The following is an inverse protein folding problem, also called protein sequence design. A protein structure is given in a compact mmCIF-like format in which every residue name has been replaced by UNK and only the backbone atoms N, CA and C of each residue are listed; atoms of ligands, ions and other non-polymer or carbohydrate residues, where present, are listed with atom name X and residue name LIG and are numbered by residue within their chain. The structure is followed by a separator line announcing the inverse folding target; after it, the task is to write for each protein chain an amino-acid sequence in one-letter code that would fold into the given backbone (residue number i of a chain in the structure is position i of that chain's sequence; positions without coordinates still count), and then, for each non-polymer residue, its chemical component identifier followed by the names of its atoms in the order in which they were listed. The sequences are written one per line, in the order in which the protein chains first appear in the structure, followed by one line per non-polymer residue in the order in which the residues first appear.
data_IF_958276960117
#
_entry.id   IF_958276960117
#
_cell.length_a   1.000
_cell.length_b   1.000
_cell.length_c   1.000
_cell.angle_alpha   90.00
_cell.angle_beta   90.00
_cell.angle_gamma   90.00
#
_symmetry.space_group_name_H-M   'P 1'
#
loop_
_entity.id
_entity.type
_entity.pdbx_description
1 polymer ?
#
# COMPACT_ATOMS: atom_id res chain seq x y z
N UNK A 1 -2.90 3.74 -18.44
CA UNK A 1 -2.03 2.93 -18.35
C UNK A 1 -2.22 1.61 -17.45
N UNK A 2 -2.86 0.92 -17.32
CA UNK A 2 -3.23 0.12 -16.61
C UNK A 2 -2.11 -0.96 -16.30
N UNK A 3 -1.50 -1.27 -15.02
CA UNK A 3 -0.49 -2.02 -14.80
C UNK A 3 -0.81 -3.37 -14.64
N UNK A 4 -0.35 -4.25 -15.94
CA UNK A 4 -0.94 -5.24 -15.89
C UNK A 4 -0.08 -6.29 -14.99
N UNK A 5 -0.77 -6.87 -14.24
CA UNK A 5 -0.36 -7.71 -13.43
C UNK A 5 0.78 -8.90 -13.66
N UNK A 6 1.88 -8.69 -13.50
CA UNK A 6 3.39 -10.17 -13.79
C UNK A 6 2.90 -10.83 -12.90
N UNK A 7 2.34 -10.97 -11.70
CA UNK A 7 2.42 -12.36 -10.99
C UNK A 7 1.43 -12.28 -10.04
N UNK A 8 0.93 -13.76 -9.95
CA UNK A 8 -0.05 -13.77 -9.08
C UNK A 8 -0.08 -13.19 -7.62
N UNK A 9 1.03 -12.96 -6.74
CA UNK A 9 1.27 -12.11 -5.61
C UNK A 9 0.81 -10.27 -6.07
N UNK A 10 1.23 -9.91 -7.23
CA UNK A 10 0.78 -8.57 -7.34
C UNK A 10 -0.54 -8.59 -8.04
N UNK A 11 -1.41 -9.60 -8.60
CA UNK A 11 -2.47 -9.73 -9.02
C UNK A 11 -3.36 -9.44 -7.47
N UNK A 12 -2.89 -10.59 -6.61
CA UNK A 12 -3.51 -10.50 -4.81
C UNK A 12 -3.61 -9.30 -4.39
N UNK A 13 -2.32 -8.35 -4.37
CA UNK A 13 -2.53 -6.61 -4.08
C UNK A 13 -3.05 -6.06 -4.46
N UNK A 14 -3.48 -6.13 -5.85
CA UNK A 14 -3.63 -5.10 -6.56
C UNK A 14 -5.25 -5.06 -6.23
N UNK A 15 -5.78 -6.47 -6.09
CA UNK A 15 -7.17 -6.61 -5.13
C UNK A 15 -7.29 -6.25 -4.01
N UNK A 16 -6.57 -6.12 -3.19
CA UNK A 16 -6.46 -5.78 -1.83
C UNK A 16 -6.44 -4.07 -1.98
N UNK A 17 -5.76 -3.80 -2.36
CA UNK A 17 -5.69 -1.84 -3.10
C UNK A 17 -7.12 -1.69 -3.22
N UNK A 18 -7.78 -2.58 -4.24
CA UNK A 18 -8.96 -2.28 -4.52
C UNK A 18 -9.93 -2.23 -3.71
N UNK A 19 -9.77 -2.73 -2.65
CA UNK A 19 -11.19 -3.57 -1.50
C UNK A 19 -10.31 -2.36 -0.70
N UNK A 20 -9.26 -2.02 -0.15
CA UNK A 20 -8.72 -0.62 0.97
C UNK A 20 -9.55 0.65 -0.12
N UNK A 21 -9.24 0.49 -1.36
CA UNK A 21 -9.86 1.86 -1.88
C UNK A 21 -11.50 2.21 -1.62
N UNK A 22 -12.31 1.05 -1.76
CA UNK A 22 -13.82 0.70 -1.64
C UNK A 22 -14.06 1.55 0.05
N UNK A 23 -13.01 1.01 0.69
CA UNK A 23 -13.29 1.24 2.07
C UNK A 23 -13.18 2.72 2.53
N UNK A 24 -12.54 3.09 2.07
CA UNK A 24 -11.57 4.83 2.15
C UNK A 24 -12.63 5.56 1.40
N UNK A 25 -13.54 5.46 0.49
CA UNK A 25 -14.45 5.89 -0.19
C UNK A 25 -16.06 6.01 0.02
N UNK A 26 -16.04 5.01 1.71
CA UNK A 26 -17.50 4.72 2.44
C UNK A 26 -18.05 5.95 3.72
N UNK A 27 -16.53 6.54 3.78
CA UNK A 27 -17.08 7.21 4.95
C UNK A 27 -17.41 6.70 5.88
N UNK A 28 -17.83 5.95 6.31
CA UNK A 28 -17.87 4.88 7.51
C UNK A 28 -17.19 3.91 7.98
N UNK A 29 -17.29 3.32 8.52
CA UNK A 29 -16.80 2.21 9.47
C UNK A 29 -16.29 1.36 8.70
N UNK A 30 -15.19 1.04 7.80
CA UNK A 30 -15.23 -0.22 6.66
C UNK A 30 -14.07 -1.41 7.44
N UNK A 31 -14.43 -2.49 7.50
CA UNK A 31 -13.53 -3.45 7.63
C UNK A 31 -13.00 -3.95 6.08
N UNK A 32 -11.79 -4.18 6.14
CA UNK A 32 -11.17 -5.04 5.06
C UNK A 32 -10.74 -6.64 5.48
N UNK A 33 -10.75 -7.51 5.36
CA UNK A 33 -10.49 -8.47 5.42
C UNK A 33 -9.94 -9.65 4.83
N UNK A 34 -8.85 -9.91 4.72
CA UNK A 34 -7.82 -11.50 3.61
C UNK A 34 -7.99 -12.49 4.58
N UNK A 35 -8.51 -13.55 3.96
CA UNK A 35 -8.48 -14.94 4.33
C UNK A 35 -7.72 -15.77 3.09
N UNK A 36 -6.89 -16.56 4.20
CA UNK A 36 -6.06 -17.71 3.25
C UNK A 36 -6.40 -18.96 3.47
N UNK A 37 -7.11 -19.43 3.41
CA UNK A 37 -7.68 -21.01 3.36
C UNK A 37 -7.04 -22.33 2.74
N UNK A 38 -5.92 -23.26 3.24
CA UNK A 38 -5.93 -24.41 2.67
C UNK A 38 -6.66 -25.37 2.10
N UNK A 39 -7.06 -25.85 1.10
CA UNK A 39 -7.58 -26.96 0.85
C UNK A 39 -6.73 -28.29 0.52
N UNK A 40 -7.10 -29.22 1.55
CA UNK A 40 -6.36 -30.64 1.51
C UNK A 40 -7.27 -31.56 0.55
N UNK A 41 -6.70 -32.36 -0.07
CA UNK A 41 -5.14 -32.57 -0.69
C UNK A 41 -4.53 -32.07 -1.48
N UNK A 42 -5.49 -30.64 -2.10
CA UNK A 42 -4.82 -30.29 -3.68
C UNK A 42 -3.58 -29.09 -3.42
N UNK A 43 -3.09 -29.20 -1.81
CA UNK A 43 -2.57 -27.84 -2.07
C UNK A 43 -2.31 -26.38 -2.05
N UNK A 44 -3.77 -26.64 -2.73
CA UNK A 44 -4.28 -25.22 -3.26
C UNK A 44 -5.24 -24.53 -2.12
N UNK A 45 -4.54 -23.12 -2.16
CA UNK A 45 -4.80 -21.91 -1.08
C UNK A 45 -5.66 -21.01 -1.83
N UNK A 46 -7.17 -21.17 -1.15
CA UNK A 46 -8.27 -20.17 -1.54
C UNK A 46 -7.91 -18.93 -1.00
N UNK A 47 -7.94 -17.74 -1.48
CA UNK A 47 -7.18 -15.99 -1.11
C UNK A 47 -9.10 -16.13 -1.46
N UNK A 48 -9.22 -15.09 0.27
CA UNK A 48 -10.67 -14.44 -0.17
C UNK A 48 -9.99 -12.93 0.45
N UNK A 49 -10.95 -11.82 -0.41
CA UNK A 49 -10.59 -10.63 -0.18
C UNK A 49 -11.83 -9.60 -0.11
N UNK A 50 -11.91 -9.25 1.25
CA UNK A 50 -13.61 -8.69 1.19
C UNK A 50 -13.33 -7.85 2.33
N UNK A 51 -14.05 -6.69 1.56
CA UNK A 51 -14.42 -5.16 2.71
C UNK A 51 -16.07 -5.04 2.24
N UNK A 52 -16.63 -4.05 3.46
CA UNK A 52 -17.63 -3.41 3.79
C UNK A 52 -17.83 -2.44 3.33
N UNK A 53 -17.13 -1.78 2.32
CA UNK A 53 -16.86 -0.81 1.78
C UNK A 53 -18.42 -0.12 0.98
N UNK A 54 -18.19 0.47 0.01
CA UNK A 54 -19.48 1.00 -0.81
C UNK A 54 -19.93 -0.08 -1.96
N UNK A 55 -19.10 -1.22 -2.34
CA UNK A 55 -19.69 -2.15 -3.12
C UNK A 55 -18.33 -1.96 -4.57
N UNK A 56 -19.12 -2.84 -5.49
CA UNK A 56 -17.88 -2.65 -6.96
C UNK A 56 -19.04 -2.75 -7.99
N UNK A 57 -18.67 -2.82 -9.35
CA UNK A 57 -18.89 -2.52 -10.46
C UNK A 57 -18.40 -3.44 -11.16
N UNK A 58 -18.93 -4.38 -12.02
CA UNK A 58 -18.49 -4.92 -13.09
C UNK A 58 -17.33 -4.85 -13.57
N UNK A 59 -17.17 -3.88 -14.34
CA UNK A 59 -15.88 -3.12 -15.05
C UNK A 59 -14.85 -2.60 -14.00
N UNK A 60 -14.97 -2.57 -12.95
CA UNK A 60 -13.39 -2.83 -12.32
C UNK A 60 -12.79 -3.82 -12.48
N UNK A 61 -13.00 -4.41 -12.70
CA UNK A 61 -13.04 -6.42 -12.97
C UNK A 61 -12.75 -7.18 -14.14
N UNK A 62 -13.38 -6.49 -15.33
CA UNK A 62 -13.08 -6.38 -16.80
C UNK A 62 -12.02 -5.80 -17.11
N UNK A 63 -11.67 -4.42 -16.47
CA UNK A 63 -10.34 -4.05 -16.66
C UNK A 63 -9.02 -4.64 -16.04
N UNK A 64 -8.93 -5.68 -15.54
CA UNK A 64 -7.39 -6.79 -15.16
C UNK A 64 -7.06 -6.91 -16.33
N UNK A 65 -5.90 -6.31 -16.35
CA UNK A 65 -5.21 -7.03 -17.24
C UNK A 65 -3.95 -7.98 -16.55
N UNK A 66 -4.03 -9.13 -16.89
CA UNK A 66 -2.76 -10.19 -16.59
C UNK A 66 -1.58 -10.22 -17.53
N UNK A 67 -0.42 -9.94 -17.46
CA UNK A 67 0.45 -10.25 -18.33
C UNK A 67 0.93 -11.90 -18.60
N UNK A 68 -0.05 -12.27 -19.93
CA UNK A 68 -0.28 -14.14 -20.26
C UNK A 68 1.24 -14.83 -20.06
N UNK A 69 2.58 -14.13 -20.24
CA UNK A 69 4.18 -14.56 -20.45
C UNK A 69 4.38 -14.75 -19.19
N UNK A 70 3.68 -14.64 -17.84
CA UNK A 70 4.09 -14.26 -16.55
C UNK A 70 3.23 -15.31 -15.77
N UNK A 71 2.38 -15.87 -16.04
CA UNK A 71 1.46 -16.68 -15.08
C UNK A 71 1.84 -18.08 -16.14
N UNK A 72 3.01 -18.78 -15.09
CA UNK A 72 2.77 -20.01 -15.59
C UNK A 72 1.59 -21.22 -16.13
N UNK A 73 0.84 -21.47 -16.33
CA UNK A 73 -0.40 -22.06 -16.34
C UNK A 73 -1.17 -23.11 -15.20
N UNK A 74 0.43 -23.68 -14.87
CA UNK A 74 0.26 -24.78 -13.63
C UNK A 74 -0.22 -24.10 -12.20
N UNK A 75 -0.09 -22.31 -12.03
CA UNK A 75 0.37 -22.05 -10.78
C UNK A 75 -1.43 -21.76 -10.59
N UNK A 76 -2.34 -21.46 -11.18
CA UNK A 76 -3.72 -21.44 -10.47
C UNK A 76 -5.03 -21.19 -11.45
N UNK A 77 -5.88 -21.65 -11.13
CA UNK A 77 -7.20 -22.58 -12.39
C UNK A 77 -7.87 -20.88 -12.94
N UNK A 78 -7.49 -19.63 -12.74
CA UNK A 78 -7.26 -19.05 -13.39
C UNK A 78 -8.88 -17.94 -13.54
N UNK A 79 -9.36 -18.72 -12.07
CA UNK A 79 -11.20 -18.23 -12.63
C UNK A 79 -10.74 -17.36 -11.20
N UNK A 80 -11.52 -15.90 -11.63
CA UNK A 80 -12.00 -14.93 -10.41
C UNK A 80 -13.26 -14.98 -9.96
N UNK A 81 -13.82 -14.96 -8.79
CA UNK A 81 -14.97 -15.33 -8.17
C UNK A 81 -15.33 -13.44 -7.44
N UNK A 82 -16.49 -13.22 -7.76
CA UNK A 82 -16.85 -11.77 -7.34
C UNK A 82 -17.81 -12.04 -6.77
N UNK A 83 -18.30 -11.60 -5.61
CA UNK A 83 -19.43 -11.34 -4.61
C UNK A 83 -20.08 -9.65 -4.89
N UNK A 84 -20.73 -8.69 -5.18
CA UNK A 84 -20.67 -7.24 -4.87
C UNK A 84 -21.80 -6.59 -4.35
N UNK A 85 -22.15 -5.85 -3.68
CA UNK A 85 -23.36 -4.79 -3.49
C UNK A 85 -23.08 -3.93 -3.16
N UNK A 86 -23.58 -2.84 -3.33
CA UNK A 86 -23.60 -1.10 -2.93
C UNK A 86 -24.81 -0.91 -1.78
N UNK A 87 -24.84 -0.09 -1.56
CA UNK A 87 -25.78 0.47 -0.47
C UNK A 87 -27.06 0.39 -1.05
N UNK A 88 -27.22 1.21 -2.27
CA UNK A 88 -28.40 1.38 -2.82
C UNK A 88 -29.31 -0.04 -3.55
N UNK A 89 -28.43 -1.25 -3.88
CA UNK A 89 -28.51 -2.02 -4.46
C UNK A 89 -29.66 -3.25 -3.59
N UNK A 90 -30.83 -3.49 -4.23
CA UNK A 90 -31.73 -4.29 -3.46
C UNK A 90 -31.08 -6.02 -4.07
N UNK A 91 -30.47 -6.39 -4.64
CA UNK A 91 -30.07 -7.64 -4.91
C UNK A 91 -28.15 -7.20 -4.42
N UNK A 92 -27.65 -9.00 -3.86
CA UNK A 92 -25.77 -9.48 -3.99
C UNK A 92 -25.61 -10.01 -5.39
N UNK A 93 -24.92 -9.12 -6.08
CA UNK A 93 -24.28 -9.86 -7.50
C UNK A 93 -23.08 -10.93 -7.36
N UNK A 94 -23.60 -12.01 -8.21
CA UNK A 94 -22.30 -12.96 -8.47
C UNK A 94 -22.11 -13.09 -9.80
N UNK A 95 -20.42 -12.49 -9.55
CA UNK A 95 -19.79 -13.04 -11.03
C UNK A 95 -18.77 -13.53 -11.29
N UNK A 96 -18.44 -14.71 -12.67
CA UNK A 96 -17.32 -15.50 -12.42
C UNK A 96 -16.40 -14.89 -13.50
N UNK A 97 -15.17 -14.44 -13.15
CA UNK A 97 -14.22 -13.94 -14.40
C UNK A 97 -13.19 -15.31 -14.82
N UNK A 98 -12.97 -15.90 -16.00
CA UNK A 98 -12.35 -16.45 -16.58
C UNK A 98 -11.08 -15.57 -17.07
N UNK A 99 -9.99 -15.30 -16.42
CA UNK A 99 -8.90 -14.19 -16.99
C UNK A 99 -8.21 -15.19 -17.59
N UNK A 100 -8.03 -16.28 -17.48
CA UNK A 100 -7.22 -16.98 -19.16
C UNK A 100 -7.73 -16.68 -20.38
N UNK A 101 -8.81 -16.32 -20.40
CA UNK A 101 -10.14 -15.77 -21.56
C UNK A 101 -8.89 -14.61 -22.32
N UNK A 102 -9.45 -14.74 -23.48
CA UNK A 102 -8.69 -13.86 -24.54
C UNK A 102 -9.39 -12.99 -24.73
N UNK A 103 -10.46 -13.03 -25.03
CA UNK A 103 -11.39 -12.16 -25.83
C UNK A 103 -12.26 -11.86 -24.09
N UNK A 104 -11.95 -10.84 -24.05
CA UNK A 104 -12.32 -9.91 -23.20
C UNK A 104 -14.07 -9.92 -22.72
N UNK A 105 -14.72 -10.11 -23.67
CA UNK A 105 -16.35 -10.13 -23.77
C UNK A 105 -16.85 -11.84 -23.61
N UNK A 106 -15.73 -12.69 -23.40
CA UNK A 106 -16.02 -14.09 -23.07
C UNK A 106 -15.71 -14.71 -21.67
N UNK A 107 -15.08 -13.29 -20.95
CA UNK A 107 -14.53 -13.19 -19.56
C UNK A 107 -15.39 -13.86 -18.87
N UNK A 108 -16.76 -12.63 -18.53
CA UNK A 108 -17.77 -13.01 -17.74
C UNK A 108 -18.53 -14.22 -17.46
N UNK A 109 -19.12 -14.66 -16.95
CA UNK A 109 -20.41 -15.23 -16.59
C UNK A 109 -21.29 -14.64 -15.42
N UNK A 110 -22.21 -14.29 -15.66
CA UNK A 110 -23.00 -13.63 -14.80
C UNK A 110 -23.91 -15.01 -14.00
N UNK A 111 -23.70 -14.62 -12.57
CA UNK A 111 -24.28 -15.98 -12.30
C UNK A 111 -25.73 -15.42 -11.13
N UNK A 112 -26.50 -16.14 -10.88
CA UNK A 112 -27.87 -15.78 -10.39
C UNK A 112 -27.41 -14.90 -9.20
N UNK A 113 -28.48 -13.97 -8.99
CA UNK A 113 -28.16 -12.58 -7.41
C UNK A 113 -29.31 -13.09 -6.51
N UNK A 114 -28.89 -12.68 -5.77
CA UNK A 114 -29.88 -13.28 -4.10
C UNK A 114 -30.15 -11.67 -3.73
N UNK A 115 -31.48 -11.73 -3.62
CA UNK A 115 -32.08 -10.58 -2.82
C UNK A 115 -31.16 -10.25 -1.69
N UNK A 116 -31.58 -8.69 -1.08
CA UNK A 116 -31.40 -8.59 0.33
C UNK A 116 -32.57 -8.78 1.36
N UNK A 117 -33.58 -8.70 0.68
CA UNK A 117 -34.56 -8.72 1.65
C UNK A 117 -35.02 -7.36 2.73
N UNK A 118 -34.70 -6.32 1.92
CA UNK A 118 -34.80 -5.09 2.90
C UNK A 118 -33.31 -4.92 3.70
N UNK A 119 -32.46 -5.65 3.89
CA UNK A 119 -31.50 -5.49 4.84
C UNK A 119 -30.38 -4.40 3.98
N UNK A 120 -29.68 -3.37 4.82
CA UNK A 120 -29.03 -2.74 4.76
C UNK A 120 -27.48 -2.68 4.76
N UNK A 121 -26.50 -3.01 3.46
CA UNK A 121 -25.98 -3.40 3.36
C UNK A 121 -24.57 -3.34 2.34
N UNK A 122 -23.59 -3.04 2.10
CA UNK A 122 -22.78 -3.38 1.25
C UNK A 122 -21.85 -3.69 1.55
N UNK A 123 -20.49 -4.22 0.33
CA UNK A 123 -19.43 -4.44 0.33
C UNK A 123 -19.15 -5.22 -1.19
N UNK A 124 -18.36 -5.95 -1.05
CA UNK A 124 -17.38 -7.23 -1.89
C UNK A 124 -16.45 -7.74 -1.46
N UNK A 125 -16.35 -9.40 -2.05
CA UNK A 125 -15.80 -10.14 -1.70
C UNK A 125 -15.17 -10.70 -2.74
N UNK A 126 -13.93 -10.95 -3.20
CA UNK A 126 -13.25 -11.56 -4.37
C UNK A 126 -12.56 -12.79 -4.31
N UNK A 127 -12.74 -13.63 -4.55
CA UNK A 127 -12.07 -14.44 -4.29
C UNK A 127 -11.12 -15.84 -5.48
N UNK A 128 -10.08 -16.09 -5.57
CA UNK A 128 -9.02 -16.49 -6.31
C UNK A 128 -8.44 -17.98 -5.50
N UNK A 129 -8.06 -18.98 -6.39
CA UNK A 129 -7.16 -20.04 -5.75
C UNK A 129 -5.85 -20.41 -6.61
N UNK A 130 -5.11 -20.64 -5.86
CA UNK A 130 -3.48 -20.62 -5.81
C UNK A 130 -2.63 -21.70 -5.57
N UNK A 131 -2.10 -21.76 -6.21
CA UNK A 131 -1.10 -23.11 -5.72
C UNK A 131 0.14 -22.19 -5.21
N UNK A 132 0.29 -22.21 -4.32
CA UNK A 132 1.50 -21.24 -2.79
C UNK A 132 1.34 -21.85 -1.75
N UNK A 133 2.61 -22.03 -1.00
CA UNK A 133 2.38 -21.67 0.81
C UNK A 133 2.02 -20.76 1.33
N UNK A 134 1.08 -21.16 2.17
CA UNK A 134 0.01 -19.77 2.57
C UNK A 134 1.29 -19.32 3.55
N UNK A 135 2.66 -19.57 4.25
CA UNK A 135 3.48 -19.02 4.55
C UNK A 135 4.27 -17.74 3.71
N UNK A 136 4.11 -17.84 2.45
CA UNK A 136 4.60 -17.30 1.94
C UNK A 136 3.77 -15.46 1.88
N UNK A 137 2.57 -16.45 1.17
CA UNK A 137 1.26 -15.32 1.36
C UNK A 137 1.41 -14.15 2.20
N UNK A 138 1.07 -15.17 3.47
CA UNK A 138 1.02 -14.39 4.51
C UNK A 138 2.40 -13.01 4.61
N UNK A 139 3.32 -13.84 4.66
CA UNK A 139 4.72 -12.85 4.51
C UNK A 139 4.57 -11.57 3.55
N UNK A 140 4.03 -11.73 2.70
CA UNK A 140 3.94 -11.05 1.36
C UNK A 140 2.69 -9.72 1.80
N UNK A 141 1.36 -10.50 1.88
CA UNK A 141 0.72 -9.62 2.53
C UNK A 141 0.82 -8.90 3.73
N UNK A 142 1.05 -9.32 4.84
CA UNK A 142 1.60 -9.04 6.24
C UNK A 142 2.68 -7.65 5.84
N UNK A 143 3.26 -7.72 4.77
CA UNK A 143 4.25 -6.86 4.37
C UNK A 143 3.93 -5.76 3.59
N UNK A 144 2.78 -6.12 3.17
CA UNK A 144 1.96 -4.88 2.26
C UNK A 144 1.50 -4.33 3.33
N UNK A 145 0.27 -5.11 4.10
CA UNK A 145 -0.78 -4.36 4.83
C UNK A 145 0.12 -3.45 6.07
N UNK A 146 1.48 -3.81 6.46
CA UNK A 146 2.55 -2.90 7.33
C UNK A 146 3.08 -1.45 6.58
N UNK A 147 2.74 -1.54 5.16
CA UNK A 147 3.08 -0.46 4.49
C UNK A 147 1.62 0.33 4.35
N UNK A 148 0.72 0.30 4.53
CA UNK A 148 -0.49 0.55 4.30
C UNK A 148 -0.81 1.06 5.63
N UNK A 149 -0.50 0.57 6.55
CA UNK A 149 -0.84 0.93 8.12
C UNK A 149 0.21 2.61 8.37
N UNK A 150 1.35 3.02 7.34
CA UNK A 150 2.07 3.79 7.25
C UNK A 150 1.48 5.37 6.75
N UNK A 151 -0.15 4.77 6.14
CA UNK A 151 -0.94 5.91 5.78
C UNK A 151 -1.93 5.99 6.75
N UNK A 152 -1.49 5.71 8.03
CA UNK A 152 -2.52 6.04 9.23
C UNK A 152 -4.21 6.49 8.79
N UNK A 153 -4.66 5.74 7.88
CA UNK A 153 -6.09 5.96 7.15
C UNK A 153 -7.39 5.99 8.36
N UNK A 154 -8.14 6.71 8.53
CA UNK A 154 -9.15 6.42 9.46
C UNK A 154 -10.07 5.56 8.71
N UNK A 155 -11.10 4.63 9.65
CA UNK A 155 -11.98 4.15 9.24
C UNK A 155 -11.85 3.12 8.75
N UNK A 156 -10.68 2.17 8.33
CA UNK A 156 -10.62 1.08 7.88
C UNK A 156 -9.81 0.27 8.84
N UNK A 157 -10.89 -0.52 9.42
CA UNK A 157 -9.73 -1.73 10.15
C UNK A 157 -9.23 -3.28 9.63
N UNK A 158 -8.28 -3.38 9.66
CA UNK A 158 -7.58 -4.47 8.55
C UNK A 158 -7.33 -5.84 9.57
N UNK A 159 -7.84 -6.46 8.92
CA UNK A 159 -7.69 -8.28 9.25
C UNK A 159 -7.16 -9.31 8.16
N UNK A 160 -5.90 -9.90 8.83
CA UNK A 160 -5.39 -11.05 7.81
C UNK A 160 -5.83 -12.46 8.72
N UNK A 161 -5.93 -13.55 8.32
CA UNK A 161 -6.30 -14.77 8.44
C UNK A 161 -6.08 -15.49 7.48
N UNK A 162 -5.25 -16.75 8.24
CA UNK A 162 -4.67 -18.22 7.77
C UNK A 162 -5.72 -19.28 8.34
N UNK A 163 -6.17 -19.72 7.83
CA UNK A 163 -7.15 -21.12 8.06
C UNK A 163 -6.35 -22.03 7.73
N UNK A 164 -6.03 -23.16 8.75
CA UNK A 164 -5.89 -24.73 7.97
C UNK A 164 -7.03 -25.72 8.54
N UNK A 165 -6.84 -26.38 7.20
CA UNK A 165 -8.12 -27.20 7.02
C UNK A 165 -8.53 -28.20 8.25
N UNK A 166 -7.61 -28.44 9.00
CA UNK A 166 -7.29 -30.11 9.29
C UNK A 166 -8.84 -30.23 10.40
N UNK A 167 -9.48 -29.30 11.09
CA UNK A 167 -10.71 -29.00 11.72
C UNK A 167 -11.51 -28.52 11.48
N UNK A 168 -13.12 -28.51 10.99
CA UNK A 168 -13.95 -27.14 11.47
C UNK A 168 -14.07 -26.29 12.76
N UNK A 169 -13.06 -25.37 13.09
CA UNK A 169 -13.02 -24.63 14.29
C UNK A 169 -11.74 -24.62 14.72
N UNK A 170 -10.88 -25.38 14.44
CA UNK A 170 -9.78 -25.35 14.62
C UNK A 170 -8.55 -24.43 14.16
N UNK A 171 -8.55 -23.06 15.01
CA UNK A 171 -6.96 -22.26 15.37
C UNK A 171 -7.33 -21.32 13.88
N UNK A 172 -8.29 -19.81 13.89
CA UNK A 172 -8.31 -18.88 13.78
C UNK A 172 -6.64 -18.18 13.93
N UNK A 173 -5.69 -18.41 13.13
CA UNK A 173 -4.69 -17.82 13.32
C UNK A 173 -5.08 -16.57 12.63
N UNK A 174 -4.97 -15.25 13.48
CA UNK A 174 -5.22 -13.99 13.24
C UNK A 174 -3.94 -13.12 13.52
N UNK A 175 -3.57 -13.72 12.00
CA UNK A 175 -1.76 -12.70 11.90
C UNK A 175 -1.34 -11.89 11.93
N UNK A 176 -2.56 -10.41 11.37
CA UNK A 176 -2.68 -9.01 11.48
C UNK A 176 -4.06 -8.89 11.75
N UNK A 177 -3.84 -7.98 12.89
CA UNK A 177 -4.79 -6.79 13.66
C UNK A 177 -4.86 -5.71 13.75
N UNK A 178 -4.92 -4.99 12.77
CA UNK A 178 -4.88 -3.57 12.66
C UNK A 178 -6.01 -2.57 12.67
N UNK A 179 -6.29 -2.34 14.22
CA UNK A 179 -7.18 -1.52 14.72
C UNK A 179 -6.59 -0.24 15.78
N UNK A 180 -5.21 -0.10 15.64
CA UNK A 180 -4.34 0.73 16.56
C UNK A 180 -5.15 1.91 16.44
N UNK A 181 -5.57 2.15 17.85
CA UNK A 181 -5.60 3.22 18.31
C UNK A 181 -5.02 4.85 17.37
N UNK A 182 -5.23 5.61 16.61
CA UNK A 182 -4.18 6.53 15.89
C UNK A 182 -4.40 7.73 16.97
N UNK A 183 -3.38 8.01 17.86
CA UNK A 183 -3.52 9.69 18.30
C UNK A 183 -4.09 10.62 17.78
N UNK A 184 -4.18 10.95 16.12
CA UNK A 184 -4.45 11.79 15.29
C UNK A 184 -5.88 11.50 15.17
N UNK A 185 -6.49 13.35 15.37
CA UNK A 185 -7.87 13.34 15.01
C UNK A 185 -8.05 13.09 13.68
N UNK A 186 -9.72 13.02 13.64
CA UNK A 186 -10.24 12.68 11.77
C UNK A 186 -9.75 13.82 10.91
N UNK A 187 -9.67 14.98 11.63
CA UNK A 187 -9.64 15.78 10.88
C UNK A 187 -7.76 16.19 10.38
N UNK A 188 -7.19 15.62 10.74
CA UNK A 188 -6.09 15.75 10.51
C UNK A 188 -5.47 15.74 8.93
N UNK A 189 -4.98 16.36 8.13
CA UNK A 189 -4.21 16.28 6.76
C UNK A 189 -3.76 14.78 6.43
N UNK A 190 -3.69 14.51 5.36
CA UNK A 190 -2.95 13.18 4.69
C UNK A 190 -1.12 13.14 5.06
N UNK A 191 -0.97 14.52 4.85
CA UNK A 191 0.92 14.79 5.24
C UNK A 191 1.05 14.28 6.64
N UNK A 192 0.14 15.08 7.39
CA UNK A 192 0.08 14.56 8.99
C UNK A 192 0.28 13.23 9.19
N UNK A 193 -0.44 12.40 8.86
CA UNK A 193 -0.76 11.15 8.97
C UNK A 193 0.66 10.11 8.76
N UNK A 194 0.63 10.61 7.73
CA UNK A 194 1.88 10.41 6.50
C UNK A 194 3.04 9.97 7.37
N UNK A 195 3.49 11.63 8.07
CA UNK A 195 4.12 11.91 8.90
C UNK A 195 4.44 11.05 10.02
N UNK A 196 3.37 11.02 11.07
CA UNK A 196 3.06 10.31 12.26
C UNK A 196 3.16 8.40 11.78
N UNK A 197 2.94 7.98 10.67
CA UNK A 197 2.83 6.32 10.53
C UNK A 197 4.41 5.94 10.01
N UNK A 198 5.08 7.04 9.53
CA UNK A 198 6.50 6.85 9.09
C UNK A 198 7.60 7.06 10.11
N UNK A 199 7.13 8.04 11.30
CA UNK A 199 7.76 7.98 12.76
C UNK A 199 6.93 6.69 13.63
N UNK A 200 5.94 6.33 13.60
CA UNK A 200 5.98 4.76 13.96
C UNK A 200 6.89 3.92 13.74
N UNK A 201 6.43 3.59 12.03
CA UNK A 201 7.42 2.84 11.47
C UNK A 201 8.76 3.20 11.44
N UNK A 202 9.81 3.83 12.03
CA UNK A 202 10.88 3.88 12.48
C UNK A 202 10.68 3.78 13.60
N UNK A 203 9.86 4.00 14.68
CA UNK A 203 9.76 3.52 15.98
C UNK A 203 9.69 1.72 16.11
N UNK A 204 9.25 1.62 15.30
CA UNK A 204 8.96 -0.15 15.39
C UNK A 204 10.11 -0.84 14.29
N UNK A 205 11.21 -0.02 14.07
CA UNK A 205 12.12 -0.58 13.22
C UNK A 205 11.77 -1.19 11.84
N UNK A 206 10.83 -0.61 10.79
CA UNK A 206 10.64 -0.81 10.39
C UNK A 206 9.33 -1.78 9.83
N UNK A 207 8.59 -2.26 11.02
CA UNK A 207 7.55 -2.98 11.76
C UNK A 207 8.22 -4.17 11.55
N UNK A 208 9.19 -4.77 12.82
CA UNK A 208 9.73 -5.89 12.47
C UNK A 208 9.60 -6.07 14.46
N UNK A 209 9.10 -4.83 14.91
CA UNK A 209 8.72 -5.05 16.19
C UNK A 209 7.09 -4.49 15.89
N UNK A 210 6.35 -5.33 16.80
CA UNK A 210 4.92 -4.73 17.42
C UNK A 210 5.05 -3.69 17.71
N UNK A 211 5.76 -3.07 19.01
CA UNK A 211 5.86 -1.72 19.70
C UNK A 211 7.00 -0.92 19.24
N UNK A 212 6.68 0.27 19.76
CA UNK A 212 8.13 1.01 19.81
C UNK A 212 9.38 0.54 20.64
N UNK A 213 10.48 0.52 19.79
CA UNK A 213 11.83 0.36 20.49
C UNK A 213 12.47 1.44 21.57
N UNK A 214 12.03 0.51 22.88
CA UNK A 214 12.48 2.02 24.07
C UNK A 214 13.82 2.00 24.13
N UNK A 215 15.00 0.56 23.50
CA UNK A 215 16.17 1.03 23.73
C UNK A 215 16.90 2.11 22.51
N UNK A 216 16.00 1.76 21.76
CA UNK A 216 16.84 2.80 20.52
C UNK A 216 16.19 4.33 20.53
N UNK A 217 15.07 4.09 21.14
CA UNK A 217 14.19 5.75 21.29
C UNK A 217 13.55 6.03 22.56
N UNK A 218 14.21 5.98 24.17
CA UNK A 218 13.89 6.36 24.77
C UNK A 218 13.79 7.89 25.64
N UNK A 219 14.53 8.74 24.82
CA UNK A 219 14.41 10.35 24.29
C UNK A 219 13.66 10.61 23.15
N UNK A 220 12.58 11.25 22.84
CA UNK A 220 12.26 11.39 21.42
C UNK A 220 12.67 12.35 20.51
N UNK A 221 13.49 12.98 21.54
CA UNK A 221 14.29 14.14 20.98
C UNK A 221 15.20 13.79 19.88
N UNK A 222 15.62 12.37 19.56
CA UNK A 222 16.52 11.85 18.17
C UNK A 222 15.89 11.80 16.34
N UNK A 223 14.55 12.23 16.56
CA UNK A 223 14.27 12.06 15.64
C UNK A 223 13.92 13.27 14.78
N UNK A 224 14.74 13.94 13.86
CA UNK A 224 14.42 15.15 12.76
C UNK A 224 13.63 14.78 11.68
N UNK A 225 12.69 15.70 11.51
CA UNK A 225 11.70 14.83 10.74
C UNK A 225 11.39 16.30 9.52
N UNK A 226 11.67 15.79 8.39
CA UNK A 226 11.31 17.02 7.26
C UNK A 226 9.71 16.12 6.64
N UNK A 227 8.96 17.55 6.46
CA UNK A 227 8.04 17.36 5.49
C UNK A 227 7.89 18.34 4.29
N UNK A 228 7.00 18.11 3.44
CA UNK A 228 6.92 18.55 2.22
C UNK A 228 5.76 18.16 0.93
N UNK A 229 5.24 19.28 0.18
CA UNK A 229 3.16 19.34 -0.07
C UNK A 229 3.82 19.87 -1.87
N UNK A 230 3.84 19.31 -2.47
CA UNK A 230 3.91 19.82 -3.84
C UNK A 230 2.10 19.65 -4.69
N UNK A 231 1.07 20.57 -5.24
CA UNK A 231 -0.06 20.74 -5.95
C UNK A 231 0.44 20.61 -7.68
N UNK A 232 -0.15 20.17 -8.50
CA UNK A 232 -0.32 20.56 -9.66
C UNK A 232 -1.28 20.71 -10.22
N UNK A 233 -1.97 22.19 -10.52
CA UNK A 233 -3.04 22.35 -10.96
C UNK A 233 -3.11 22.48 -12.87
N UNK A 234 -3.74 21.27 -13.61
CA UNK A 234 -3.79 21.53 -14.81
C UNK A 234 -4.97 22.49 -15.29
N UNK A 235 -4.63 22.93 -16.03
CA UNK A 235 -5.60 24.29 -16.51
C UNK A 235 -6.39 23.34 -17.87
N UNK A 236 -7.08 22.69 -17.31
CA UNK A 236 -8.57 22.68 -18.39
C UNK A 236 -9.20 21.37 -17.74
N UNK A 237 -10.07 20.93 -16.97
CA UNK A 237 -10.88 20.15 -16.36
C UNK A 237 -9.96 19.24 -15.34
N UNK A 238 -10.34 19.44 -14.20
CA UNK A 238 -10.71 19.06 -12.86
C UNK A 238 -10.01 17.47 -12.70
N UNK A 239 -8.49 17.90 -11.87
CA UNK A 239 -7.85 16.89 -11.64
C UNK A 239 -6.68 17.53 -10.74
N UNK A 240 -6.57 17.73 -9.91
CA UNK A 240 -5.79 18.35 -9.07
C UNK A 240 -4.87 17.35 -8.23
N UNK A 241 -3.54 16.82 -8.59
CA UNK A 241 -2.65 16.03 -8.05
C UNK A 241 -1.76 16.46 -7.21
N UNK A 242 -1.39 16.03 -6.16
CA UNK A 242 -0.93 16.37 -4.76
C UNK A 242 0.51 15.15 -4.51
N UNK A 243 1.34 15.96 -4.34
CA UNK A 243 2.71 14.50 -3.95
C UNK A 243 2.92 15.44 -2.74
N UNK A 244 3.36 14.72 -1.53
CA UNK A 244 3.16 14.41 -0.49
C UNK A 244 4.77 13.91 -0.27
N UNK A 245 5.38 14.64 0.53
CA UNK A 245 7.08 13.44 1.34
C UNK A 245 7.60 13.79 2.51
N UNK A 246 7.85 12.54 3.01
CA UNK A 246 8.66 12.61 4.56
C UNK A 246 9.71 12.45 4.44
N UNK A 247 10.60 12.95 5.21
CA UNK A 247 12.21 12.62 5.83
C UNK A 247 11.93 12.23 7.07
N UNK A 248 12.10 11.06 7.92
CA UNK A 248 13.18 10.92 9.37
C UNK A 248 14.11 10.51 9.20
N UNK A 249 14.55 11.00 10.03
CA UNK A 249 16.45 11.26 10.07
C UNK A 249 16.56 10.55 11.74
N UNK A 250 16.82 9.37 12.10
CA UNK A 250 17.23 9.21 13.25
C UNK A 250 18.83 8.60 13.26
N UNK A 251 18.93 9.27 14.74
CA UNK A 251 20.33 9.02 15.35
C UNK A 251 20.47 8.03 16.80
N UNK A 252 20.52 6.54 16.49
CA UNK A 252 20.41 5.31 17.08
C UNK A 252 22.13 5.37 17.97
N UNK A 253 21.41 5.53 19.31
CA UNK A 253 23.08 5.34 19.85
C UNK A 253 23.86 3.74 19.95
N UNK A 254 25.09 4.15 19.47
CA UNK A 254 26.03 3.28 19.75
C UNK A 254 26.02 2.19 20.52
N UNK A 255 25.05 2.06 21.67
CA UNK A 255 24.73 1.23 22.82
C UNK A 255 23.85 0.40 22.41
N UNK A 256 22.76 0.58 21.54
CA UNK A 256 21.38 0.26 21.00
C UNK A 256 21.72 -0.59 19.66
N UNK A 257 22.94 -0.36 19.44
CA UNK A 257 23.38 -0.95 18.26
C UNK A 257 22.84 -2.53 17.86
N UNK A 258 22.51 -3.68 19.02
CA UNK A 258 21.78 -4.84 18.79
C UNK A 258 20.71 -4.81 18.02
N UNK A 259 19.80 -3.24 17.97
CA UNK A 259 18.79 -3.55 17.58
C UNK A 259 18.72 -3.02 16.04
N UNK A 260 19.73 -2.55 15.69
CA UNK A 260 19.57 -1.92 14.26
C UNK A 260 19.48 -2.66 13.13
N UNK A 261 18.61 -2.09 12.48
CA UNK A 261 18.09 -2.74 10.95
C UNK A 261 19.72 -2.93 9.78
N UNK A 262 19.79 -4.03 9.45
CA UNK A 262 20.91 -4.47 8.83
C UNK A 262 20.60 -3.34 7.34
N UNK A 263 20.37 -2.33 7.64
CA UNK A 263 20.02 -1.34 6.03
C UNK A 263 21.52 -0.86 5.84
N UNK A 264 23.00 -1.10 6.69
CA UNK A 264 24.17 -0.56 5.99
C UNK A 264 23.98 1.11 6.26
N UNK A 265 24.84 1.52 5.21
CA UNK A 265 24.46 3.08 4.19
C UNK A 265 23.29 3.35 3.22
N UNK A 266 22.13 2.72 3.33
CA UNK A 266 21.14 2.56 2.34
C UNK A 266 19.80 3.22 3.25
N UNK A 267 19.12 3.51 2.36
CA UNK A 267 17.84 4.61 2.71
C UNK A 267 16.26 3.23 1.94
N UNK A 268 15.66 3.01 2.34
CA UNK A 268 14.67 2.63 1.49
C UNK A 268 13.31 3.75 1.62
N UNK A 269 13.08 3.77 0.22
CA UNK A 269 12.12 5.03 -0.19
C UNK A 269 10.88 4.01 -0.59
N UNK A 270 9.95 4.48 1.03
CA UNK A 270 8.44 4.14 0.36
C UNK A 270 7.39 4.72 -0.23
N UNK A 271 7.01 4.25 -1.52
CA UNK A 271 6.20 5.07 -2.32
C UNK A 271 4.72 4.38 -2.18
N UNK A 272 3.95 5.34 -2.46
CA UNK A 272 2.51 5.27 -2.27
C UNK A 272 2.09 5.65 -3.28
N UNK A 273 1.05 5.42 -4.16
CA UNK A 273 0.26 6.03 -5.04
C UNK A 273 -1.06 6.05 -4.87
N UNK A 274 -1.78 7.03 -4.71
CA UNK A 274 -3.47 6.91 -4.58
C UNK A 274 -3.61 5.96 -3.53
N UNK A 275 -3.04 6.11 -2.09
CA UNK A 275 -3.41 5.26 -0.90
C UNK A 275 -3.33 3.97 -0.65
N UNK A 276 -2.11 3.56 -2.03
CA UNK A 276 -1.78 2.34 -1.91
C UNK A 276 -0.24 2.10 -2.25
N UNK A 277 0.61 1.41 -1.32
CA UNK A 277 2.03 0.71 -1.40
C UNK A 277 1.99 0.43 -3.15
N UNK A 278 3.17 1.14 -4.16
CA UNK A 278 3.56 0.61 -5.56
C UNK A 278 4.98 1.06 -5.37
N UNK A 279 5.57 0.19 -6.35
CA UNK A 279 6.62 0.49 -7.18
C UNK A 279 6.93 2.45 -7.41
N UNK A 280 8.40 2.68 -7.03
CA UNK A 280 8.61 4.12 -6.85
C UNK A 280 8.64 4.11 -8.79
N UNK A 281 8.12 5.63 -9.02
CA UNK A 281 8.37 6.23 -10.61
C UNK A 281 9.74 6.12 -11.01
N UNK A 282 9.56 5.91 -11.91
CA UNK A 282 10.69 6.63 -12.82
C UNK A 282 11.43 7.81 -12.73
N UNK A 283 10.49 8.99 -12.66
CA UNK A 283 9.95 9.90 -12.55
C UNK A 283 10.38 10.59 -11.13
N UNK A 284 10.24 9.85 -10.03
CA UNK A 284 10.40 10.28 -8.61
C UNK A 284 11.84 9.81 -8.37
N UNK A 285 12.33 8.32 -8.87
CA UNK A 285 13.66 8.07 -8.81
C UNK A 285 14.98 9.68 -9.25
N UNK A 286 14.33 9.76 -10.69
CA UNK A 286 15.07 10.85 -11.44
C UNK A 286 15.37 12.21 -10.50
N UNK A 287 14.12 12.55 -9.81
CA UNK A 287 14.04 13.63 -9.06
C UNK A 287 14.72 13.34 -7.90
N UNK A 288 14.73 12.28 -6.83
CA UNK A 288 15.76 11.88 -5.89
C UNK A 288 17.13 11.99 -6.17
N UNK A 289 17.85 11.42 -7.24
CA UNK A 289 18.78 11.25 -7.61
C UNK A 289 19.31 12.66 -8.58
N UNK A 290 18.43 13.36 -8.67
CA UNK A 290 19.07 15.34 -9.28
C UNK A 290 18.84 16.24 -8.37
N UNK A 291 18.51 15.69 -6.77
CA UNK A 291 18.92 16.39 -5.62
C UNK A 291 20.75 17.00 -5.87
N UNK A 292 21.35 17.73 -5.02
CA UNK A 292 22.41 18.23 -4.61
C UNK A 292 22.40 17.48 -2.77
N UNK A 293 22.70 16.48 -2.99
CA UNK A 293 22.20 16.01 -1.25
C UNK A 293 23.58 16.53 -0.63
N UNK A 294 24.87 16.87 -1.84
CA UNK A 294 26.30 17.20 -1.04
C UNK A 294 26.06 18.51 0.04
N UNK A 295 25.28 19.04 -0.66
CA UNK A 295 25.47 20.83 0.31
C UNK A 295 24.26 20.51 1.61
N UNK A 296 23.64 19.53 1.47
CA UNK A 296 22.75 18.67 2.85
C UNK A 296 24.19 17.60 3.85
N UNK A 297 25.40 17.62 3.47
CA UNK A 297 26.67 16.90 3.74
C UNK A 297 26.19 15.37 3.29
N UNK A 298 25.63 15.16 2.55
CA UNK A 298 25.68 13.16 2.13
C UNK A 298 26.08 13.58 0.73
N UNK A 299 26.65 12.60 0.45
CA UNK A 299 27.24 11.90 -0.69
C UNK A 299 26.45 10.82 -1.32
N UNK A 300 25.87 10.98 -2.31
CA UNK A 300 24.87 9.88 -2.78
C UNK A 300 25.72 8.66 -3.84
N UNK A 301 25.47 7.38 -3.13
CA UNK A 301 26.19 6.31 -3.94
C UNK A 301 25.37 5.81 -5.22
N UNK A 302 24.52 5.97 -5.62
CA UNK A 302 23.26 5.82 -6.27
C UNK A 302 22.11 5.28 -6.03
N UNK A 303 21.23 4.36 -6.78
CA UNK A 303 19.94 3.58 -6.70
C UNK A 303 19.66 2.40 -6.19
N UNK A 304 19.49 1.71 -6.05
CA UNK A 304 19.57 0.15 -6.62
C UNK A 304 17.98 -0.37 -6.58
N UNK A 305 17.38 -0.42 -7.42
CA UNK A 305 15.78 -1.29 -7.73
C UNK A 305 16.19 -2.91 -7.50
N UNK A 306 15.50 -3.24 -6.37
CA UNK A 306 15.45 -4.74 -5.90
C UNK A 306 13.93 -4.91 -5.31
N UNK A 307 13.28 -6.57 -6.04
CA UNK A 307 12.28 -6.43 -5.42
C UNK A 307 11.10 -5.55 -5.27
N UNK A 308 10.98 -4.50 -6.20
CA UNK A 308 10.12 -3.76 -6.01
C UNK A 308 10.12 -2.46 -5.12
N UNK A 309 11.36 -2.54 -4.49
CA UNK A 309 11.98 -1.50 -3.12
C UNK A 309 13.04 -0.21 -4.81
N UNK A 310 13.24 0.71 -4.19
CA UNK A 310 14.26 1.60 -4.38
C UNK A 310 14.69 1.54 -2.96
N UNK A 311 16.56 1.87 -3.18
CA UNK A 311 17.29 1.64 -2.08
C UNK A 311 17.76 2.95 -2.80
N UNK A 312 18.58 3.91 -1.85
CA UNK A 312 18.90 5.06 -2.20
C UNK A 312 20.48 4.49 -1.07
N UNK A 313 21.46 4.54 -2.24
CA UNK A 313 22.86 4.26 -1.32
C UNK A 313 23.32 5.67 -1.45
N UNK A 314 24.42 5.49 0.15
CA UNK A 314 25.03 6.79 0.57
C UNK A 314 26.50 6.36 0.92
N UNK A 315 27.55 7.39 0.17
CA UNK A 315 28.74 7.21 0.42
C UNK A 315 29.43 7.51 1.93
N UNK A 316 28.68 8.11 2.25
CA UNK A 316 29.33 8.83 3.58
C UNK A 316 28.15 8.65 4.95
N UNK A 317 26.96 8.02 4.85
CA UNK A 317 26.44 8.23 6.07
C UNK A 317 26.91 7.90 7.32
N UNK A 318 26.67 8.44 8.51
CA UNK A 318 27.34 7.37 9.37
C UNK A 318 26.96 6.31 10.18
N UNK A 319 27.70 5.19 10.68
CA UNK A 319 27.02 3.90 11.39
C UNK A 319 25.56 3.86 11.81
N UNK A 320 25.27 5.09 12.73
CA UNK A 320 24.44 5.43 13.62
C UNK A 320 23.38 5.78 13.22
N UNK A 321 23.32 6.65 12.04
CA UNK A 321 22.62 7.59 11.57
C UNK A 321 21.47 6.95 10.22
N UNK A 322 20.05 6.58 10.15
CA UNK A 322 19.58 5.78 9.25
C UNK A 322 18.72 6.82 8.91
N UNK A 323 17.95 6.99 7.51
CA UNK A 323 17.30 7.76 7.14
C UNK A 323 16.42 7.17 6.29
N UNK A 324 15.23 7.61 6.61
CA UNK A 324 13.62 6.90 5.78
C UNK A 324 12.93 7.94 5.15
N UNK A 325 12.89 7.53 4.24
CA UNK A 325 12.17 8.21 2.82
C UNK A 325 10.77 7.44 2.68
N UNK A 326 9.43 8.82 2.74
CA UNK A 326 8.24 8.34 2.38
C UNK A 326 7.78 9.65 1.18
N UNK A 327 7.40 8.74 0.29
CA UNK A 327 6.60 9.78 -0.80
C UNK A 327 5.15 9.47 -0.86
N UNK A 328 4.33 10.52 -1.07
CA UNK A 328 2.77 9.81 -0.97
C UNK A 328 2.08 10.65 -2.23
N UNK A 329 1.62 10.21 -3.27
CA UNK A 329 0.80 11.06 -4.98
C UNK A 329 -0.64 10.60 -5.33
N UNK A 330 -1.00 11.88 -4.87
CA UNK A 330 -2.54 10.74 -4.86
C UNK A 330 -3.22 12.20 -5.37
N UNK A 331 -4.72 12.07 -5.79
CA UNK A 331 -5.63 12.82 -6.84
C UNK A 331 -6.54 13.63 -5.35
N UNK A 332 -6.51 15.09 -5.41
CA UNK A 332 -7.78 15.28 -4.44
C UNK A 332 -8.61 15.16 -4.67
N UNK A 333 -9.51 14.93 -6.12
CA UNK A 333 -10.72 14.36 -5.84
C UNK A 333 -10.94 13.04 -6.28
N UNK A 334 -10.93 12.11 -5.63
CA UNK A 334 -11.50 10.52 -5.91
C UNK A 334 -12.51 10.73 -6.86
N UNK A 335 -12.17 9.58 -8.19
CA UNK A 335 -12.93 9.58 -9.03
C UNK A 335 -14.33 8.64 -8.20
N UNK A 336 -15.62 9.38 -8.83
CA UNK A 336 -16.57 8.44 -8.29
C UNK A 336 -16.34 7.18 -9.14
N UNK A 337 -16.44 6.07 -8.58
CA UNK A 337 -16.68 4.66 -8.40
C UNK A 337 -16.54 4.09 -9.85
N UNK A 338 -17.03 4.17 -10.86
CA UNK A 338 -17.46 4.57 -12.16
C UNK A 338 -15.89 4.62 -13.08
N UNK A 339 -15.40 5.86 -12.67
CA UNK A 339 -14.01 6.15 -13.32
C UNK A 339 -12.67 5.79 -12.95
N UNK A 340 -12.97 4.79 -11.67
CA UNK A 340 -11.23 4.44 -11.44
C UNK A 340 -10.28 3.18 -12.62
N UNK A 341 -10.99 3.46 -13.85
CA UNK A 341 -10.80 2.84 -14.81
C UNK A 341 -9.49 3.55 -15.64
N UNK A 342 -8.99 4.60 -15.79
CA UNK A 342 -8.59 5.68 -16.40
C UNK A 342 -7.03 6.21 -15.53
N UNK A 343 -7.02 5.99 -14.28
CA UNK A 343 -5.67 7.08 -13.72
C UNK A 343 -4.54 6.16 -13.33
N UNK A 344 -4.54 5.08 -13.79
CA UNK A 344 -3.03 4.65 -13.62
C UNK A 344 -1.80 4.86 -14.63
N UNK A 345 -2.43 5.98 -15.62
CA UNK A 345 -0.96 6.64 -16.29
C UNK A 345 -1.38 8.14 -16.55
N UNK A 346 -0.68 8.90 -15.82
CA UNK A 346 0.14 9.83 -16.21
C UNK A 346 1.56 9.62 -15.58
N UNK A 347 2.41 9.73 -16.63
CA UNK A 347 3.93 9.49 -16.69
C UNK A 347 4.92 11.01 -16.94
N UNK A 348 4.79 12.09 -15.82
CA UNK A 348 5.23 13.47 -16.45
C UNK A 348 5.29 14.16 -15.31
N UNK A 349 6.12 13.70 -14.09
CA UNK A 349 6.07 14.65 -12.70
C UNK A 349 7.50 15.53 -12.92
N UNK A 350 8.19 15.90 -13.65
CA UNK A 350 9.78 16.23 -13.13
C UNK A 350 9.79 17.83 -12.43
N UNK A 351 8.98 18.85 -12.70
CA UNK A 351 9.22 19.75 -11.94
C UNK A 351 8.91 20.05 -10.52
N UNK A 352 7.96 19.17 -9.85
CA UNK A 352 7.20 19.16 -8.96
C UNK A 352 7.88 18.51 -7.64
N UNK A 353 8.46 17.34 -7.77
CA UNK A 353 9.13 16.75 -6.56
C UNK A 353 10.63 17.51 -6.19
N UNK A 354 11.20 18.26 -7.51
CA UNK A 354 11.88 19.62 -6.56
C UNK A 354 11.30 20.40 -6.22
N UNK A 355 10.02 20.89 -6.09
CA UNK A 355 9.66 21.48 -4.55
C UNK A 355 9.38 21.32 -3.57
N UNK A 356 8.48 20.24 -3.57
CA UNK A 356 8.65 19.67 -2.53
C UNK A 356 10.17 19.00 -1.60
N UNK A 357 11.20 18.88 -2.10
CA UNK A 357 12.39 18.80 -1.43
C UNK A 357 13.09 20.34 -1.57
N UNK A 358 12.52 21.24 -2.48
CA UNK A 358 12.97 22.17 -1.83
C UNK A 358 12.51 23.03 -0.71
N UNK A 359 10.85 22.57 -0.37
CA UNK A 359 10.56 22.79 0.82
C UNK A 359 11.05 22.24 1.95
N UNK A 360 12.00 20.49 1.90
CA UNK A 360 12.64 20.14 2.58
C UNK A 360 14.03 20.92 3.11
N UNK A 361 14.00 21.92 2.31
CA UNK A 361 15.11 22.35 2.68
C UNK A 361 15.72 23.74 3.83
N UNK A 362 13.97 24.03 3.95
CA UNK A 362 13.15 25.31 4.62
C UNK A 362 13.61 24.70 5.75
N UNK A 363 12.92 23.12 6.12
CA UNK A 363 12.20 23.12 7.67
C UNK A 363 13.81 22.07 8.07
N UNK A 364 14.72 21.91 7.43
CA UNK A 364 15.99 20.96 7.92
C UNK A 364 16.86 22.11 7.98
N UNK A 365 16.81 23.24 7.39
CA UNK A 365 17.65 24.56 8.09
C UNK A 365 17.41 25.31 9.34
N UNK A 366 15.65 25.06 9.57
CA UNK A 366 14.90 25.87 10.76
C UNK A 366 15.69 24.83 11.85
N UNK A 367 15.90 23.30 11.60
CA UNK A 367 15.90 22.64 12.78
C UNK A 367 17.39 22.36 13.27
N UNK A 368 18.36 22.83 12.50
CA UNK A 368 19.50 22.70 12.41
C UNK A 368 20.59 23.82 13.34
N UNK A 369 19.94 24.99 13.69
CA UNK A 369 21.17 26.02 14.32
C UNK A 369 22.30 25.96 13.68
N UNK A 370 22.54 25.96 12.42
CA UNK A 370 23.61 25.61 11.88
C UNK A 370 24.10 27.00 11.00
N UNK A 371 24.71 28.14 11.58
CA UNK A 371 24.70 29.29 10.99
C UNK A 371 24.77 29.27 9.38
#
# INVERSE_FOLDING_TARGET
MNIASSSLPELCLQLISSAFQRCRASDDLCRLSVVLRRSPPSNLVRISVSDTGVGSCVEEFEALKLCREAFGGEIWDGLLSVTTTGFGDNEIYHYEFNLKEAVSARRLTRLPSNPKNGQKFSGTEVCLSIFESVDVLLGEISRFFQKILILKIPNVAIQLVAEHGDVPGSRYESVLLANEWNPLPFSASNLERLKSGLEDYVFKHGNTLGKKCESCFSNWEHLKVGTGVACHTESRRYSESVTEAVIVISEISEIASTCLRTCGAKTEVLYFKDFSPCPISQSSVKALTSIDWKSYGLTFGGVVEQGGYALLKWDNLPPYVQINISLHHYHNQYPKLCRMLNFLSISQLFPEMLFVMVCMKADMLHAHGIP
#
